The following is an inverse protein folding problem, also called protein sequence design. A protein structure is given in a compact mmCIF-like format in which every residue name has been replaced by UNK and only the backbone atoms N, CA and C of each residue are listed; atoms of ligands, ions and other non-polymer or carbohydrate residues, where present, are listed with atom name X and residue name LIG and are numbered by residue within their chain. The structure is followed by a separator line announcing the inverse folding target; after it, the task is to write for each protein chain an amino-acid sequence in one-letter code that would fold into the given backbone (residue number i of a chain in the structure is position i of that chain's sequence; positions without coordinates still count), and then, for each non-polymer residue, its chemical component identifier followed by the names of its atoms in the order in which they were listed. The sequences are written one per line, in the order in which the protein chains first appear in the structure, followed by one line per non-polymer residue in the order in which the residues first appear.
data_IF_307446222630
#
_entry.id   IF_307446222630
#
_cell.length_a   1.000
_cell.length_b   1.000
_cell.length_c   1.000
_cell.angle_alpha   90.00
_cell.angle_beta   90.00
_cell.angle_gamma   90.00
#
_symmetry.space_group_name_H-M   'P 1'
#
loop_
_entity.id
_entity.type
_entity.pdbx_description
1 polymer ?
#
# COMPACT_ATOMS: atom_id res chain seq x y z
N UNK A 1 -20.37 1.52 18.44
CA UNK A 1 -19.09 1.31 19.05
C UNK A 1 -18.25 2.33 18.64
N UNK A 2 -17.63 2.80 19.88
CA UNK A 2 -16.54 3.21 19.61
C UNK A 2 -15.17 2.57 19.55
N UNK A 3 -14.24 2.49 19.05
CA UNK A 3 -13.23 1.75 19.24
C UNK A 3 -11.82 2.72 19.83
N UNK A 4 -11.13 2.04 20.36
CA UNK A 4 -10.03 2.74 20.90
C UNK A 4 -8.94 1.89 20.98
N UNK A 5 -7.72 2.27 20.00
CA UNK A 5 -6.31 1.32 20.37
C UNK A 5 -5.62 2.12 21.66
N UNK A 6 -5.36 1.22 22.30
CA UNK A 6 -4.54 1.52 23.93
C UNK A 6 -3.04 0.70 23.53
N UNK A 7 -2.00 1.45 24.21
CA UNK A 7 -0.70 1.03 24.59
C UNK A 7 -1.31 -0.09 25.42
N UNK A 8 -0.52 -1.39 25.61
CA UNK A 8 -0.14 -2.20 26.03
C UNK A 8 -0.47 -2.46 27.61
N UNK A 9 0.94 -1.65 27.82
CA UNK A 9 1.03 -1.11 29.45
C UNK A 9 -0.40 -0.35 29.98
N UNK A 10 -1.13 0.56 29.32
CA UNK A 10 -2.08 0.82 29.87
C UNK A 10 -3.41 -0.28 29.94
N UNK A 11 -3.31 -1.18 28.68
CA UNK A 11 -4.68 -2.18 28.70
C UNK A 11 -3.92 -2.89 30.09
N UNK A 12 -2.79 -3.36 30.55
CA UNK A 12 -2.63 -4.05 31.50
C UNK A 12 -2.60 -3.35 32.87
N UNK A 13 -3.04 -2.52 32.78
CA UNK A 13 -3.23 -0.99 33.80
C UNK A 13 -5.12 -0.87 34.03
N UNK A 14 -5.33 -1.12 33.07
CA UNK A 14 -7.14 -1.19 32.89
C UNK A 14 -7.74 -2.29 33.92
N UNK A 15 -6.77 -3.60 32.85
CA UNK A 15 -7.14 -4.75 33.46
C UNK A 15 -6.44 -5.10 35.12
N UNK A 16 -5.92 -4.69 35.55
CA UNK A 16 -5.89 -4.40 37.11
C UNK A 16 -6.80 -3.89 38.04
N UNK A 17 -7.65 -2.97 37.46
CA UNK A 17 -8.62 -2.00 37.89
C UNK A 17 -9.66 -2.74 37.42
N UNK A 18 -10.23 -3.21 36.91
CA UNK A 18 -11.34 -4.01 36.32
C UNK A 18 -11.81 -4.95 37.12
N UNK A 19 -12.88 -5.25 38.06
CA UNK A 19 -13.39 -6.06 38.42
C UNK A 19 -14.53 -7.07 38.29
N UNK A 20 -14.51 -7.17 36.81
CA UNK A 20 -15.37 -8.47 36.05
C UNK A 20 -14.55 -9.61 35.67
N UNK A 21 -15.22 -10.44 35.38
CA UNK A 21 -14.61 -11.89 35.07
C UNK A 21 -14.15 -11.67 33.83
N UNK A 22 -14.42 -10.46 32.82
CA UNK A 22 -12.57 -10.00 31.66
C UNK A 22 -11.94 -9.68 32.64
N UNK A 23 -11.59 -8.75 33.38
CA UNK A 23 -10.81 -8.59 33.95
C UNK A 23 -9.75 -9.59 34.65
N UNK A 24 -10.15 -10.64 35.56
CA UNK A 24 -10.04 -11.64 35.63
C UNK A 24 -8.87 -12.38 34.41
N UNK A 25 -9.84 -12.56 33.44
CA UNK A 25 -8.91 -13.35 32.32
C UNK A 25 -7.85 -12.73 31.87
N UNK A 26 -8.13 -11.53 31.58
CA UNK A 26 -6.80 -10.82 31.04
C UNK A 26 -5.67 -10.78 32.52
N UNK A 27 -6.29 -10.80 33.48
CA UNK A 27 -4.81 -10.39 34.32
C UNK A 27 -4.03 -12.04 34.40
N UNK A 28 -4.96 -13.36 34.27
CA UNK A 28 -4.78 -14.47 34.12
C UNK A 28 -3.81 -14.79 33.04
N UNK A 29 -4.30 -14.31 31.92
CA UNK A 29 -3.28 -14.13 30.58
C UNK A 29 -2.15 -13.71 31.03
N UNK A 30 -2.12 -12.28 31.35
CA UNK A 30 -0.56 -11.64 31.45
C UNK A 30 0.65 -12.55 32.84
N UNK A 31 -0.40 -13.04 33.86
CA UNK A 31 0.44 -13.59 34.53
C UNK A 31 1.31 -15.32 34.05
N UNK A 32 0.51 -15.67 32.75
CA UNK A 32 0.70 -17.13 32.33
C UNK A 32 1.97 -16.58 31.43
N UNK A 33 1.55 -15.54 30.51
CA UNK A 33 2.66 -15.20 29.67
C UNK A 33 3.95 -14.55 30.82
N UNK A 34 4.15 -14.03 31.76
CA UNK A 34 5.44 -13.81 32.13
C UNK A 34 5.35 -15.22 33.02
N UNK A 35 5.09 -15.93 33.59
CA UNK A 35 5.43 -17.47 33.66
C UNK A 35 6.52 -18.03 32.94
N UNK A 36 5.70 -18.12 31.89
CA UNK A 36 6.11 -18.71 30.43
C UNK A 36 7.76 -17.98 30.00
N UNK A 37 7.65 -16.45 30.07
CA UNK A 37 8.57 -15.79 29.60
C UNK A 37 9.70 -15.70 30.66
N UNK A 38 9.52 -15.65 32.14
CA UNK A 38 10.55 -16.17 33.20
C UNK A 38 10.75 -17.37 32.71
N UNK A 39 10.54 -18.56 32.94
CA UNK A 39 10.37 -19.93 32.64
C UNK A 39 11.28 -20.43 31.66
N UNK A 40 11.51 -19.45 30.03
CA UNK A 40 12.06 -19.55 28.87
C UNK A 40 13.59 -19.00 28.88
N UNK A 41 13.38 -17.86 29.70
CA UNK A 41 14.54 -17.29 29.88
C UNK A 41 15.77 -17.91 30.83
N UNK A 42 14.93 -18.13 32.12
CA UNK A 42 15.83 -19.52 33.08
C UNK A 42 16.61 -20.18 32.09
N UNK A 43 15.65 -21.23 31.31
CA UNK A 43 16.46 -22.85 30.52
C UNK A 43 17.61 -21.75 29.52
N UNK A 44 17.52 -21.14 29.23
CA UNK A 44 18.54 -20.28 28.55
C UNK A 44 19.81 -19.90 29.12
N UNK A 45 19.09 -19.46 30.28
CA UNK A 45 20.52 -18.86 31.36
C UNK A 45 21.64 -20.40 31.85
N UNK A 46 21.22 -21.87 32.01
CA UNK A 46 21.55 -22.84 32.61
C UNK A 46 22.13 -23.27 31.34
N UNK A 47 21.95 -22.87 29.64
CA UNK A 47 22.43 -23.38 28.88
C UNK A 47 23.97 -22.92 29.16
N UNK A 48 25.14 -23.97 28.26
CA UNK A 48 26.33 -23.63 27.81
C UNK A 48 26.42 -22.80 26.97
N UNK A 49 28.02 -22.16 27.21
CA UNK A 49 27.86 -20.66 26.33
C UNK A 49 28.07 -20.95 25.00
N UNK A 50 28.46 -22.30 24.34
CA UNK A 50 28.32 -22.57 23.21
C UNK A 50 26.86 -22.33 22.94
N UNK A 51 26.08 -22.74 23.77
CA UNK A 51 24.74 -23.32 23.46
C UNK A 51 23.45 -22.04 22.98
N UNK A 52 23.92 -21.04 24.02
CA UNK A 52 23.82 -19.68 24.13
C UNK A 52 23.87 -19.07 22.63
N UNK A 53 25.67 -18.78 22.50
CA UNK A 53 26.05 -18.82 20.74
C UNK A 53 25.19 -19.08 20.24
N UNK A 54 24.98 -20.06 19.89
CA UNK A 54 23.93 -21.42 18.93
C UNK A 54 22.67 -20.81 18.69
N UNK A 55 22.24 -20.35 19.50
CA UNK A 55 20.39 -20.12 19.92
C UNK A 55 20.67 -18.60 19.09
N UNK A 56 21.92 -17.73 19.54
CA UNK A 56 21.64 -16.39 19.14
C UNK A 56 22.09 -16.08 17.57
N UNK A 57 22.87 -17.42 17.22
CA UNK A 57 22.65 -17.10 15.51
C UNK A 57 21.97 -17.59 15.13
N UNK A 58 21.35 -18.30 15.15
CA UNK A 58 19.65 -19.41 15.08
C UNK A 58 19.09 -18.04 14.79
N UNK A 59 18.21 -17.31 15.97
CA UNK A 59 18.05 -15.77 15.99
C UNK A 59 17.83 -15.02 14.95
N UNK A 60 19.16 -14.63 15.05
CA UNK A 60 20.17 -13.90 13.84
C UNK A 60 19.52 -13.75 12.07
N UNK A 61 19.92 -15.51 11.97
CA UNK A 61 19.90 -15.99 10.81
C UNK A 61 18.28 -15.94 10.29
N UNK A 62 17.22 -16.02 11.17
CA UNK A 62 16.05 -16.11 11.30
C UNK A 62 15.97 -14.45 10.57
N UNK A 63 16.29 -13.38 11.49
CA UNK A 63 15.84 -12.01 10.91
C UNK A 63 16.35 -11.33 10.06
N UNK A 64 17.52 -12.24 9.35
CA UNK A 64 18.26 -11.73 8.34
C UNK A 64 17.50 -12.34 7.17
N UNK A 65 16.65 -13.59 7.14
CA UNK A 65 16.20 -14.51 6.30
C UNK A 65 14.55 -13.64 5.89
N UNK A 66 13.93 -12.70 7.18
CA UNK A 66 13.05 -12.04 7.05
C UNK A 66 13.18 -10.69 6.20
N UNK A 67 14.45 -10.11 6.55
CA UNK A 67 14.64 -9.05 5.96
C UNK A 67 15.01 -8.58 4.62
N UNK A 68 15.60 -10.10 4.47
CA UNK A 68 15.76 -10.75 2.68
C UNK A 68 14.69 -10.85 1.63
N UNK A 69 13.79 -11.62 2.58
CA UNK A 69 12.39 -12.00 2.10
C UNK A 69 11.51 -10.68 1.56
N UNK A 70 12.14 -9.59 3.00
CA UNK A 70 11.10 -8.21 3.00
C UNK A 70 11.69 -7.29 1.35
N UNK A 71 13.38 -7.28 1.43
CA UNK A 71 14.14 -6.62 0.46
C UNK A 71 13.66 -7.18 -0.84
N UNK A 72 13.33 -8.63 -1.20
CA UNK A 72 12.87 -9.00 -2.43
C UNK A 72 11.51 -8.74 -2.91
N UNK A 73 10.86 -9.02 -2.34
CA UNK A 73 9.57 -8.33 -2.34
C UNK A 73 9.65 -6.78 -2.84
N UNK A 74 10.18 -5.83 -1.66
CA UNK A 74 10.28 -4.57 -2.47
C UNK A 74 10.96 -4.49 -3.95
N UNK A 75 12.35 -5.35 -4.21
CA UNK A 75 13.00 -5.24 -5.25
C UNK A 75 11.75 -5.36 -6.35
N UNK A 76 11.26 -6.89 -6.29
CA UNK A 76 9.84 -7.15 -7.26
C UNK A 76 9.22 -6.01 -7.74
N UNK A 77 8.51 -5.69 -6.79
CA UNK A 77 7.33 -4.34 -6.50
C UNK A 77 8.29 -2.77 -7.28
N UNK A 78 9.70 -2.79 -7.04
CA UNK A 78 10.23 -2.07 -7.99
C UNK A 78 10.41 -2.33 -9.51
N UNK A 79 10.83 -3.07 -9.28
CA UNK A 79 10.67 -4.14 -11.05
C UNK A 79 9.48 -3.58 -11.65
N UNK A 80 8.36 -4.40 -10.92
CA UNK A 80 6.80 -4.00 -12.01
C UNK A 80 6.67 -2.34 -12.34
N UNK A 81 7.12 -1.58 -10.87
CA UNK A 81 7.18 -0.17 -11.08
C UNK A 81 8.09 0.25 -12.63
N UNK A 82 9.27 -0.27 -13.02
CA UNK A 82 10.24 0.15 -13.94
C UNK A 82 9.89 -0.82 -15.12
N UNK A 83 9.20 -1.37 -15.28
CA UNK A 83 9.26 -2.60 -16.47
C UNK A 83 7.03 -1.38 -16.78
N UNK A 84 7.25 -0.70 -16.33
CA UNK A 84 5.82 0.15 -16.95
C UNK A 84 6.07 0.76 -18.30
N UNK A 85 5.25 0.09 -19.77
CA UNK A 85 5.96 0.58 -20.94
C UNK A 85 4.43 1.21 -21.68
N UNK A 86 4.92 2.34 -22.41
CA UNK A 86 4.04 3.04 -23.32
C UNK A 86 3.47 2.21 -23.93
N UNK A 87 3.61 0.94 -24.24
CA UNK A 87 2.64 -0.23 -25.28
C UNK A 87 1.62 -0.37 -24.46
N UNK A 88 1.79 -0.84 -23.32
CA UNK A 88 0.50 -1.75 -22.12
C UNK A 88 0.28 -0.53 -20.98
N UNK A 89 0.38 0.75 -21.11
CA UNK A 89 0.38 1.76 -20.32
C UNK A 89 -1.54 1.92 -19.53
N UNK A 90 -2.27 1.43 -20.41
CA UNK A 90 -3.78 1.81 -19.74
C UNK A 90 -3.66 0.65 -18.76
N UNK A 91 -3.39 -0.54 -18.93
CA UNK A 91 -3.32 -1.63 -18.24
C UNK A 91 -2.70 -2.05 -16.91
N UNK A 92 -1.48 -1.02 -17.06
CA UNK A 92 -0.33 -0.95 -16.19
C UNK A 92 -0.58 0.06 -15.20
N UNK A 93 -0.99 1.44 -15.74
CA UNK A 93 -1.54 2.14 -14.63
C UNK A 93 -2.70 1.96 -13.99
N UNK A 94 -3.27 1.29 -14.94
CA UNK A 94 -4.93 0.53 -13.76
C UNK A 94 -4.39 -0.05 -13.03
N UNK A 95 -3.45 -1.06 -12.88
CA UNK A 95 -3.39 -2.25 -12.17
C UNK A 95 -2.24 -1.43 -10.83
N UNK A 96 -1.52 -0.66 -11.56
CA UNK A 96 -0.40 0.40 -10.59
C UNK A 96 -1.47 1.24 -9.44
N UNK A 97 -2.66 1.87 -9.52
CA UNK A 97 -3.24 2.59 -8.88
C UNK A 97 -4.27 1.65 -8.42
N UNK A 98 -4.41 0.80 -8.81
CA UNK A 98 -5.63 0.10 -7.74
C UNK A 98 -4.99 -0.38 -6.84
N UNK A 99 -3.61 -1.14 -7.02
CA UNK A 99 -2.54 -1.43 -5.77
C UNK A 99 -2.15 -0.30 -5.02
N UNK A 100 -2.33 0.89 -5.31
CA UNK A 100 -1.89 1.80 -4.21
C UNK A 100 -3.41 2.21 -3.82
N UNK A 101 -4.55 1.96 -3.93
CA UNK A 101 -5.74 2.14 -3.52
C UNK A 101 -5.67 1.06 -2.47
N UNK A 102 -5.29 -0.01 -2.77
CA UNK A 102 -5.39 -1.05 -1.54
C UNK A 102 -4.36 -0.97 -0.58
N UNK A 103 -3.14 -0.71 -0.57
CA UNK A 103 -2.34 -0.11 -0.16
C UNK A 103 -2.84 1.16 1.16
N UNK A 104 -3.10 1.97 0.35
CA UNK A 104 -3.86 2.93 1.29
C UNK A 104 -4.64 3.03 2.23
N UNK A 105 -5.62 1.66 2.13
CA UNK A 105 -6.83 1.10 3.00
C UNK A 105 -7.69 2.52 3.17
N UNK A 106 -8.67 2.76 4.30
CA UNK A 106 -9.43 4.18 4.72
C UNK A 106 -8.65 5.39 4.26
N UNK A 107 -6.88 5.44 4.10
CA UNK A 107 -7.21 6.91 3.90
C UNK A 107 -7.28 7.28 2.63
N UNK A 108 -7.18 6.56 1.49
CA UNK A 108 -7.93 7.13 0.15
C UNK A 108 -8.27 6.01 -0.63
N UNK A 109 -8.88 6.16 -1.32
CA UNK A 109 -9.75 5.18 -2.29
C UNK A 109 -9.01 5.12 -3.70
N UNK A 110 -9.18 3.83 -4.59
CA UNK A 110 -8.91 4.04 -5.52
C UNK A 110 -9.24 5.42 -6.79
N UNK A 111 -10.80 5.47 -6.61
CA UNK A 111 -10.95 7.11 -7.08
C UNK A 111 -10.21 8.59 -6.76
N UNK A 112 -9.95 8.41 -5.51
CA UNK A 112 -8.86 9.60 -5.01
C UNK A 112 -7.56 9.57 -5.29
N UNK A 113 -6.60 8.83 -5.70
CA UNK A 113 -5.69 8.14 -6.36
C UNK A 113 -5.58 8.22 -7.74
N UNK A 114 -6.52 7.65 -8.07
CA UNK A 114 -7.08 8.58 -9.66
C UNK A 114 -6.99 9.95 -9.82
N UNK A 115 -7.94 10.31 -9.30
CA UNK A 115 -7.86 11.87 -9.26
C UNK A 115 -6.70 13.08 -8.90
N UNK A 116 -6.42 12.16 -8.23
CA UNK A 116 -4.64 13.14 -8.06
C UNK A 116 -4.14 12.80 -9.20
N UNK A 117 -3.59 12.26 -9.76
CA UNK A 117 -3.08 11.27 -10.98
C UNK A 117 -3.15 12.12 -12.29
N UNK A 118 -4.52 12.66 -12.36
CA UNK A 118 -5.04 13.69 -13.06
C UNK A 118 -4.76 15.08 -13.43
N UNK A 119 -4.66 15.81 -11.93
CA UNK A 119 -4.58 16.65 -11.72
C UNK A 119 -3.02 17.14 -11.69
N UNK A 120 -2.02 16.27 -11.37
CA UNK A 120 -0.81 15.73 -11.66
C UNK A 120 -0.33 15.89 -13.15
N UNK A 121 -0.88 15.73 -13.30
CA UNK A 121 -0.82 15.31 -15.00
C UNK A 121 -1.08 16.88 -15.66
N UNK A 122 -2.56 16.85 -15.66
CA UNK A 122 -2.79 18.53 -15.65
C UNK A 122 -2.00 19.50 -15.53
N UNK A 123 -1.30 19.42 -14.04
CA UNK A 123 -0.21 20.64 -13.61
C UNK A 123 1.16 20.48 -14.20
N UNK A 124 1.29 19.01 -14.50
CA UNK A 124 3.04 19.37 -15.09
C UNK A 124 3.15 19.19 -16.15
N UNK A 125 1.98 18.58 -17.50
CA UNK A 125 1.95 18.89 -18.87
C UNK A 125 1.01 20.28 -19.37
N UNK A 126 0.64 21.31 -18.40
CA UNK A 126 -0.44 22.51 -18.75
C UNK A 126 -1.65 22.24 -19.36
N UNK A 127 -2.23 20.90 -19.60
CA UNK A 127 -3.07 20.66 -20.43
C UNK A 127 -4.29 20.83 -19.51
N UNK A 128 -5.39 20.53 -20.03
CA UNK A 128 -7.05 20.66 -19.08
C UNK A 128 -7.83 19.03 -19.62
N UNK A 129 -7.51 18.20 -19.05
CA UNK A 129 -7.80 16.86 -19.72
C UNK A 129 -9.08 17.05 -20.08
N UNK A 130 -10.19 17.45 -18.91
CA UNK A 130 -12.07 17.99 -19.18
C UNK A 130 -11.97 18.37 -20.36
N UNK A 131 -11.74 19.34 -20.32
CA UNK A 131 -11.80 20.43 -22.04
C UNK A 131 -11.52 20.04 -22.85
N UNK A 132 -10.14 19.16 -23.80
CA UNK A 132 -9.49 18.40 -24.34
C UNK A 132 -10.76 17.38 -24.73
N UNK A 133 -11.41 16.09 -23.26
CA UNK A 133 -12.90 15.56 -23.89
C UNK A 133 -13.59 15.84 -24.44
N UNK A 134 -14.29 17.29 -23.83
CA UNK A 134 -15.50 17.83 -24.39
C UNK A 134 -15.34 18.18 -25.75
N UNK A 135 -13.99 18.73 -26.52
CA UNK A 135 -13.53 18.96 -27.54
C UNK A 135 -13.68 17.68 -28.42
N UNK A 136 -13.00 16.69 -28.30
CA UNK A 136 -12.97 15.39 -28.29
C UNK A 136 -14.50 14.78 -28.75
N UNK A 137 -15.50 15.12 -27.75
CA UNK A 137 -16.78 14.59 -27.71
C UNK A 137 -17.30 15.28 -29.00
N UNK A 138 -17.51 17.01 -29.00
CA UNK A 138 -17.75 17.62 -30.34
C UNK A 138 -17.50 16.82 -31.69
N UNK A 139 -15.96 17.38 -31.83
CA UNK A 139 -15.37 16.98 -33.09
C UNK A 139 -15.88 15.35 -33.75
N UNK A 140 -16.02 14.38 -32.46
CA UNK A 140 -17.13 13.13 -33.02
C UNK A 140 -18.68 13.20 -33.19
N UNK A 141 -19.09 14.44 -32.79
CA UNK A 141 -20.23 14.56 -32.83
C UNK A 141 -20.84 15.32 -34.43
N UNK A 142 -19.46 16.29 -34.83
CA UNK A 142 -19.49 16.52 -36.09
C UNK A 142 -19.27 16.04 -37.33
N UNK A 143 -18.31 14.73 -36.79
CA UNK A 143 -17.95 13.67 -37.38
C UNK A 143 -19.65 12.51 -37.53
N UNK A 144 -20.19 12.88 -36.88
CA UNK A 144 -21.81 12.00 -37.29
C UNK A 144 -21.48 10.57 -36.23
N UNK A 145 -20.80 10.27 -35.12
CA UNK A 145 -20.43 9.38 -34.10
C UNK A 145 -21.92 9.23 -33.69
N UNK A 146 -21.91 8.42 -33.21
CA UNK A 146 -23.67 8.26 -32.35
C UNK A 146 -23.34 8.93 -30.97
N UNK A 147 -24.47 9.49 -30.36
CA UNK A 147 -24.20 9.55 -28.79
C UNK A 147 -23.73 8.80 -27.80
N UNK A 148 -24.17 7.11 -28.22
CA UNK A 148 -23.84 6.55 -26.80
C UNK A 148 -22.36 5.65 -26.98
N UNK A 149 -21.93 6.38 -28.44
CA UNK A 149 -19.98 5.98 -28.36
C UNK A 149 -19.23 7.05 -27.80
N UNK A 150 -19.79 8.58 -28.29
CA UNK A 150 -19.22 9.75 -27.40
C UNK A 150 -19.21 9.74 -26.03
N UNK A 151 -20.30 8.86 -25.23
CA UNK A 151 -20.84 9.18 -23.87
C UNK A 151 -19.96 8.00 -23.31
N UNK A 152 -19.39 7.26 -24.10
CA UNK A 152 -18.13 6.38 -23.60
C UNK A 152 -17.03 6.47 -23.24
N UNK A 153 -16.44 8.01 -23.61
CA UNK A 153 -15.08 8.27 -24.11
C UNK A 153 -14.72 8.88 -22.44
N UNK A 154 -13.86 8.88 -22.17
CA UNK A 154 -12.91 8.68 -20.86
C UNK A 154 -11.82 9.32 -20.46
N UNK A 155 -11.22 9.93 -19.38
CA UNK A 155 -9.82 10.73 -19.58
C UNK A 155 -8.84 10.12 -20.12
N UNK A 156 -8.72 9.10 -20.50
CA UNK A 156 -7.48 7.61 -20.55
C UNK A 156 -7.45 8.04 -21.89
N UNK A 157 -9.02 8.08 -22.79
CA UNK A 157 -8.67 8.12 -24.20
C UNK A 157 -8.44 9.34 -24.80
N UNK A 158 -8.63 10.76 -24.08
CA UNK A 158 -7.61 12.10 -24.07
C UNK A 158 -6.16 11.84 -24.20
N UNK A 159 -5.61 10.79 -23.29
CA UNK A 159 -4.42 10.58 -22.99
C UNK A 159 -3.77 9.69 -23.87
N UNK A 160 -4.73 8.79 -24.68
CA UNK A 160 -4.17 8.21 -25.47
C UNK A 160 -4.00 8.42 -26.77
N UNK A 161 -4.23 10.14 -27.47
CA UNK A 161 -4.22 10.52 -28.16
C UNK A 161 -2.94 11.28 -28.58
N UNK A 162 -2.49 11.20 -27.53
CA UNK A 162 -1.17 12.25 -27.48
C UNK A 162 0.25 11.68 -26.80
N UNK A 163 1.25 11.25 -27.30
CA UNK A 163 2.07 10.40 -27.00
C UNK A 163 2.68 11.01 -25.74
N UNK A 164 2.89 12.23 -25.89
CA UNK A 164 3.47 12.65 -24.62
C UNK A 164 2.44 12.70 -23.10
N UNK A 165 1.44 12.62 -23.44
CA UNK A 165 0.76 12.65 -22.55
C UNK A 165 0.22 11.37 -21.89
N UNK A 166 0.84 9.92 -22.65
CA UNK A 166 0.77 8.75 -21.99
C UNK A 166 2.78 8.83 -21.27
N UNK A 167 3.37 9.20 -22.00
CA UNK A 167 4.58 9.18 -21.34
C UNK A 167 4.63 10.03 -19.92
N UNK A 168 4.09 11.21 -20.11
CA UNK A 168 4.04 12.08 -19.05
C UNK A 168 2.88 11.70 -17.67
N UNK A 169 1.87 10.59 -18.24
CA UNK A 169 0.73 10.00 -17.36
C UNK A 169 1.51 8.72 -16.69
N UNK A 170 1.91 7.58 -17.45
CA UNK A 170 2.87 6.46 -16.92
C UNK A 170 3.85 7.18 -15.64
N UNK A 171 4.99 7.97 -16.13
CA UNK A 171 6.34 8.57 -15.36
C UNK A 171 5.72 9.27 -13.60
N UNK A 172 4.41 9.82 -14.20
CA UNK A 172 3.17 10.15 -12.77
C UNK A 172 2.66 9.03 -11.74
N UNK A 173 2.20 7.99 -12.62
CA UNK A 173 1.39 6.96 -11.70
C UNK A 173 3.15 6.24 -11.31
N UNK A 174 4.08 6.07 -11.74
CA UNK A 174 5.48 5.88 -11.09
C UNK A 174 5.85 6.25 -10.07
N UNK A 175 5.59 7.89 -10.42
CA UNK A 175 5.94 8.77 -9.04
C UNK A 175 5.47 8.35 -7.76
N UNK A 176 3.81 8.28 -8.58
CA UNK A 176 3.16 8.00 -7.21
C UNK A 176 2.95 6.57 -6.57
N UNK A 177 3.68 5.55 -7.29
CA UNK A 177 3.50 3.83 -6.90
C UNK A 177 4.30 4.58 -6.07
N UNK A 178 5.74 4.95 -5.89
CA UNK A 178 7.06 5.20 -4.85
C UNK A 178 6.43 6.26 -3.91
N UNK A 179 5.93 7.00 -4.00
CA UNK A 179 5.34 8.21 -3.08
C UNK A 179 4.16 7.22 -2.01
N UNK A 180 3.82 6.37 -2.26
CA UNK A 180 2.66 5.51 -1.87
C UNK A 180 3.13 4.31 -1.28
N UNK A 181 4.67 3.85 -1.72
CA UNK A 181 5.36 2.87 -0.75
C UNK A 181 4.63 1.49 -1.20
N UNK A 182 4.35 1.54 -3.05
CA UNK A 182 3.58 0.17 -3.15
C UNK A 182 5.18 -0.23 -4.59
N UNK A 183 6.09 0.49 -4.54
CA UNK A 183 7.52 0.35 -5.19
C UNK A 183 8.18 -0.22 -3.93
#
# INVERSE_FOLDING_TARGET
IKEYIIRLDTAKEMAMLERNEKGKEVRRYFIQVEKKYKSASLATQELSPQLQVMIQLELEQKRQAEKLEHVENRVESIREVVAMDSNSWREDTGRMLRKIGSECGDSKSYQDVRTESYQLLEKRMGVNIKQRLTNKRRRMADEGVCKSKRDKLNNLDVIADDKKLIEGYVAIVKELAIKYGVA
#
